data_IF_521912528362
#
_entry.id   IF_521912528362
#
_cell.length_a   1.000
_cell.length_b   1.000
_cell.length_c   1.000
_cell.angle_alpha   90.00
_cell.angle_beta   90.00
_cell.angle_gamma   90.00
#
_symmetry.space_group_name_H-M   'P 1'
#
loop_
_entity.id
_entity.type
_entity.pdbx_description
1 polymer ?
#
# COMPACT_ATOMS: atom_id res chain seq x y z
N UNK A 1 -3.04 -1.34 25.40
CA UNK A 1 -4.37 -1.62 25.06
C UNK A 1 -3.66 -3.18 23.89
N UNK A 2 -4.85 -4.09 24.06
CA UNK A 2 -4.43 -5.28 23.30
C UNK A 2 -5.95 -5.28 21.85
N UNK A 3 -5.21 -4.72 21.15
CA UNK A 3 -6.08 -4.82 19.72
C UNK A 3 -5.86 -6.15 19.47
N UNK A 4 -7.69 -6.42 19.59
CA UNK A 4 -7.85 -8.35 18.63
C UNK A 4 -7.86 -7.72 17.51
N UNK A 5 -7.48 -8.31 16.28
CA UNK A 5 -7.49 -7.92 15.02
C UNK A 5 -8.87 -8.82 14.36
N UNK A 6 -9.43 -8.08 13.62
CA UNK A 6 -10.55 -7.97 13.06
C UNK A 6 -10.58 -9.32 11.85
N UNK A 7 -10.66 -10.60 11.96
CA UNK A 7 -10.92 -11.08 10.64
C UNK A 7 -11.58 -10.89 9.38
N UNK A 8 -12.84 -10.18 9.71
CA UNK A 8 -13.46 -9.54 8.77
C UNK A 8 -12.91 -8.41 7.76
N UNK A 9 -11.94 -7.67 8.07
CA UNK A 9 -10.99 -6.84 7.83
C UNK A 9 -10.08 -7.16 7.41
N UNK A 10 -9.76 -8.51 7.53
CA UNK A 10 -8.16 -9.49 6.79
C UNK A 10 -7.10 -8.64 7.69
N UNK A 11 -6.73 -8.23 8.65
CA UNK A 11 -6.11 -7.55 9.37
C UNK A 11 -4.75 -8.81 10.08
N UNK A 12 -4.11 -8.57 9.15
CA UNK A 12 -2.20 -9.01 9.78
C UNK A 12 -1.11 -7.96 9.25
N UNK A 13 -1.08 -7.57 10.94
CA UNK A 13 -0.25 -6.76 11.38
C UNK A 13 1.28 -7.36 11.06
N UNK A 14 1.95 -6.49 10.09
CA UNK A 14 3.83 -6.56 9.94
C UNK A 14 4.44 -6.09 11.41
N UNK A 15 4.50 -6.79 11.71
CA UNK A 15 5.84 -6.68 13.62
C UNK A 15 7.42 -6.81 12.99
N UNK A 16 7.58 -7.34 11.98
CA UNK A 16 9.23 -8.18 11.32
C UNK A 16 9.89 -6.56 11.59
N UNK A 17 10.76 -5.38 12.39
CA UNK A 17 11.40 -4.69 12.01
C UNK A 17 12.35 -4.29 10.72
N UNK A 18 12.92 -5.71 10.28
CA UNK A 18 13.92 -5.64 9.67
C UNK A 18 13.08 -5.64 7.74
N UNK A 19 12.12 -6.12 7.81
CA UNK A 19 11.31 -6.00 6.66
C UNK A 19 10.31 -4.52 7.02
N UNK A 20 10.22 -4.62 8.14
CA UNK A 20 9.66 -2.83 8.04
C UNK A 20 10.82 -1.70 7.57
N UNK A 21 11.81 -2.03 8.07
CA UNK A 21 12.63 -1.03 7.50
C UNK A 21 13.06 -0.93 6.12
N UNK A 22 13.29 -2.17 5.52
CA UNK A 22 13.56 -2.79 3.85
C UNK A 22 12.06 -2.14 3.22
N UNK A 23 10.94 -2.06 3.26
CA UNK A 23 9.81 -1.53 3.16
C UNK A 23 9.92 0.32 2.85
N UNK A 24 10.56 0.93 3.75
CA UNK A 24 10.70 2.57 4.02
C UNK A 24 11.77 2.59 3.00
N UNK A 25 12.80 1.93 2.97
CA UNK A 25 13.80 1.80 2.22
C UNK A 25 13.92 1.78 0.78
N UNK A 26 12.63 1.17 0.26
CA UNK A 26 12.42 1.19 -1.06
C UNK A 26 12.57 2.57 -2.11
N UNK A 27 11.77 3.11 -1.65
CA UNK A 27 12.07 4.59 -2.05
C UNK A 27 12.48 5.89 -1.25
N UNK A 28 13.10 6.69 -1.84
CA UNK A 28 13.70 8.17 -0.65
C UNK A 28 12.18 8.72 -0.48
N UNK A 29 11.89 9.15 0.74
CA UNK A 29 10.76 9.62 1.16
C UNK A 29 10.69 11.19 2.53
N UNK A 30 12.51 11.57 2.03
CA UNK A 30 12.35 12.44 2.74
C UNK A 30 11.93 13.97 2.18
N UNK A 31 11.33 14.61 3.32
CA UNK A 31 10.63 15.60 2.83
C UNK A 31 9.45 16.03 1.61
N UNK A 32 9.05 14.42 1.62
CA UNK A 32 7.59 14.10 0.59
C UNK A 32 6.82 13.93 1.24
N UNK A 33 5.15 13.98 0.72
CA UNK A 33 4.14 13.81 1.41
C UNK A 33 3.98 12.24 0.88
N UNK A 34 3.31 11.89 1.86
CA UNK A 34 3.64 10.08 2.50
C UNK A 34 2.02 9.95 2.58
N UNK A 35 1.29 9.16 1.68
CA UNK A 35 0.30 8.81 2.09
C UNK A 35 0.40 6.29 2.89
N UNK A 36 0.04 6.70 3.79
CA UNK A 36 0.14 5.09 4.23
C UNK A 36 -1.39 4.69 4.29
N UNK A 37 -1.93 3.32 3.77
CA UNK A 37 -3.06 2.89 3.34
C UNK A 37 -3.18 1.25 4.64
N UNK A 38 -4.44 1.41 5.77
CA UNK A 38 -4.38 0.79 6.54
C UNK A 38 -2.95 0.11 7.62
N UNK A 39 -2.78 1.85 7.98
CA UNK A 39 -1.80 1.61 8.78
C UNK A 39 -1.90 0.60 10.24
N UNK A 40 -3.10 -0.20 10.88
CA UNK A 40 -3.05 -0.80 11.56
C UNK A 40 -2.55 -0.31 12.98
N UNK A 41 -1.44 -1.41 13.46
CA UNK A 41 -1.18 -0.83 15.23
C UNK A 41 -0.39 0.39 15.07
N UNK A 42 -0.05 1.06 13.66
CA UNK A 42 1.11 2.01 13.48
C UNK A 42 2.08 1.64 13.46
N UNK A 43 2.87 0.34 13.37
CA UNK A 43 3.99 -0.02 13.02
C UNK A 43 4.85 0.25 11.70
N UNK A 44 4.26 0.46 10.49
CA UNK A 44 5.14 1.20 9.70
C UNK A 44 4.88 2.44 9.36
N UNK A 45 3.65 2.96 10.17
CA UNK A 45 3.99 4.35 10.45
C UNK A 45 4.97 5.37 11.22
N UNK A 46 5.31 4.05 12.16
CA UNK A 46 6.51 4.80 12.97
C UNK A 46 7.82 4.39 12.07
N UNK A 47 8.16 3.53 11.40
CA UNK A 47 9.20 3.75 10.28
C UNK A 47 9.21 4.75 9.07
N UNK A 48 8.06 5.02 8.48
CA UNK A 48 7.67 6.00 7.52
C UNK A 48 8.10 7.39 8.59
N UNK A 49 7.60 7.56 9.79
CA UNK A 49 7.92 9.24 10.44
C UNK A 49 9.73 9.52 10.76
N UNK A 50 10.12 8.11 10.83
CA UNK A 50 11.38 7.99 10.71
C UNK A 50 12.39 8.71 9.76
N UNK A 51 11.85 9.14 8.60
CA UNK A 51 12.49 8.80 7.17
C UNK A 51 12.65 10.52 7.19
N UNK A 52 12.03 11.11 8.14
CA UNK A 52 11.49 12.88 8.00
C UNK A 52 10.42 12.70 6.90
N UNK A 53 9.78 12.48 6.56
CA UNK A 53 8.65 12.89 5.22
C UNK A 53 8.44 14.49 6.00
N UNK A 54 7.80 15.11 4.93
CA UNK A 54 7.10 16.51 4.63
C UNK A 54 5.56 16.08 5.37
N UNK A 55 4.94 15.25 5.28
CA UNK A 55 4.04 15.24 6.16
C UNK A 55 3.34 13.79 5.73
N UNK A 56 3.12 12.99 6.53
CA UNK A 56 1.89 11.51 6.44
C UNK A 56 0.82 11.43 7.05
N UNK A 57 -0.37 11.08 5.94
CA UNK A 57 -1.50 10.97 5.49
C UNK A 57 -1.70 9.22 6.04
N UNK A 58 -2.85 9.13 6.59
CA UNK A 58 -3.05 7.79 6.97
C UNK A 58 -4.42 7.44 7.13
N UNK A 59 -5.05 6.42 5.91
CA UNK A 59 -6.26 6.11 6.02
C UNK A 59 -6.66 4.85 6.53
N UNK A 60 -7.40 4.74 7.34
CA UNK A 60 -8.10 3.13 8.08
C UNK A 60 -9.43 3.55 8.37
N UNK A 61 -9.76 2.08 8.32
CA UNK A 61 -11.03 2.00 8.41
C UNK A 61 -11.73 1.55 9.69
N UNK A 62 -10.60 0.99 10.65
CA UNK A 62 -11.45 0.29 12.06
C UNK A 62 -11.13 1.66 12.93
N UNK A 63 -12.55 1.52 13.22
CA UNK A 63 -12.12 3.21 14.31
C UNK A 63 -11.57 2.75 15.95
N UNK A 64 -11.39 1.68 15.82
CA UNK A 64 -10.86 1.27 17.37
C UNK A 64 -9.10 1.43 17.09
N UNK A 65 -8.89 1.06 15.42
CA UNK A 65 -7.54 1.36 15.35
C UNK A 65 -6.90 2.84 15.27
N UNK A 66 -8.04 3.75 14.42
CA UNK A 66 -8.41 5.02 14.29
C UNK A 66 -8.16 5.80 15.64
N UNK A 67 -8.60 5.28 16.37
CA UNK A 67 -8.16 5.99 18.00
C UNK A 67 -7.13 5.60 18.68
N UNK A 68 -6.36 4.76 18.43
CA UNK A 68 -4.92 4.03 18.53
C UNK A 68 -4.31 5.19 17.62
N UNK A 69 -4.19 5.27 16.35
CA UNK A 69 -3.29 6.12 15.84
C UNK A 69 -3.52 7.78 16.20
N UNK A 70 -4.81 7.96 16.24
CA UNK A 70 -4.80 9.54 16.69
C UNK A 70 -4.16 9.25 18.20
N UNK A 71 -3.95 8.70 19.28
CA UNK A 71 -3.65 8.87 20.59
C UNK A 71 -1.69 8.18 20.62
N UNK A 72 -1.78 7.22 19.52
CA UNK A 72 -0.39 7.15 19.11
C UNK A 72 0.63 7.92 18.58
N UNK A 73 -0.15 9.07 17.79
CA UNK A 73 0.93 9.89 16.48
C UNK A 73 0.40 10.85 16.91
N UNK A 74 -0.44 11.55 17.37
CA UNK A 74 -1.25 12.84 17.90
C UNK A 74 -1.43 14.03 16.45
N UNK A 75 -0.48 14.50 16.38
CA UNK A 75 0.15 15.64 15.52
C UNK A 75 0.70 15.00 14.17
N UNK A 76 1.86 14.03 14.10
CA UNK A 76 2.82 13.94 13.17
C UNK A 76 1.93 12.77 12.01
N UNK A 77 0.42 12.52 11.89
CA UNK A 77 0.01 12.04 10.84
C UNK A 77 -1.52 13.07 10.80
N UNK A 78 -1.80 12.97 9.26
CA UNK A 78 -3.03 13.28 9.45
C UNK A 78 -3.88 11.86 8.76
N UNK A 79 -4.78 11.49 9.84
CA UNK A 79 -5.74 10.54 10.36
C UNK A 79 -6.86 10.86 9.35
N UNK A 80 -7.28 9.73 8.20
CA UNK A 80 -8.33 9.53 7.77
C UNK A 80 -9.31 8.78 8.06
N UNK A 81 -10.28 8.69 8.91
CA UNK A 81 -11.03 7.09 9.22
C UNK A 81 -12.11 7.44 8.24
N UNK A 82 -11.86 6.35 7.24
CA UNK A 82 -12.64 6.12 6.04
C UNK A 82 -12.31 4.56 5.51
N UNK A 83 -13.21 4.33 4.81
CA UNK A 83 -12.83 3.47 3.71
C UNK A 83 -12.17 3.90 2.30
N UNK A 84 -10.50 3.50 2.46
CA UNK A 84 -10.01 3.57 0.99
C UNK A 84 -10.43 3.68 -0.16
N UNK A 85 -11.83 2.61 -0.55
CA UNK A 85 -12.73 2.58 -1.50
C UNK A 85 -13.50 3.81 -2.09
N UNK A 86 -13.52 4.07 -0.86
CA UNK A 86 -14.50 5.27 -1.47
C UNK A 86 -14.16 6.73 -1.38
N UNK A 87 -12.65 6.68 -1.42
CA UNK A 87 -12.04 7.97 -1.04
C UNK A 87 -11.54 8.65 -2.28
N UNK A 88 -11.46 9.91 -2.75
CA UNK A 88 -10.36 10.02 -3.89
C UNK A 88 -9.34 10.80 -3.74
N UNK A 89 -8.32 9.85 -3.89
CA UNK A 89 -6.86 10.29 -3.35
C UNK A 89 -5.86 11.37 -4.13
N UNK A 90 -6.33 11.48 -4.72
CA UNK A 90 -6.10 12.91 -6.00
C UNK A 90 -6.62 14.31 -5.06
N UNK A 91 -7.47 13.85 -3.99
CA UNK A 91 -8.07 15.68 -3.19
C UNK A 91 -7.38 15.04 -1.81
N UNK A 92 -6.57 14.15 -1.70
CA UNK A 92 -5.57 14.23 -0.40
C UNK A 92 -4.55 15.40 -0.24
N UNK A 93 -4.12 15.58 -1.49
CA UNK A 93 -2.91 16.23 -1.73
C UNK A 93 -3.30 17.11 -3.07
N UNK A 94 -2.22 18.10 -3.17
CA UNK A 94 -1.87 19.08 -4.59
C UNK A 94 -0.19 18.39 -4.87
N UNK A 95 0.20 17.59 -3.93
CA UNK A 95 1.32 17.09 -4.29
C UNK A 95 1.18 15.67 -4.68
N UNK A 96 2.08 14.80 -5.54
CA UNK A 96 2.51 13.51 -6.03
C UNK A 96 2.91 12.82 -4.78
N UNK A 97 2.05 11.65 -4.11
CA UNK A 97 2.27 11.19 -3.13
C UNK A 97 2.92 9.95 -3.25
N UNK A 98 3.90 9.84 -2.22
CA UNK A 98 4.20 7.99 -1.98
C UNK A 98 3.65 7.34 -1.03
N UNK A 99 3.07 6.38 -1.47
CA UNK A 99 1.82 5.42 -1.01
C UNK A 99 2.60 4.17 -0.57
N UNK A 100 2.48 3.65 0.99
CA UNK A 100 2.76 2.47 1.48
C UNK A 100 1.27 1.78 1.96
N UNK A 101 1.36 0.50 1.16
CA UNK A 101 0.29 -0.14 2.39
C UNK A 101 0.70 -1.70 2.27
N UNK A 102 0.35 -2.06 3.49
CA UNK A 102 -0.16 -3.53 3.75
C UNK A 102 -1.55 -3.81 3.64
N UNK A 103 -1.96 -3.89 2.36
CA UNK A 103 -3.46 -3.94 1.95
C UNK A 103 -3.35 -5.20 2.40
N UNK A 104 -5.07 -5.17 2.92
CA UNK A 104 -6.03 -6.16 3.31
C UNK A 104 -6.05 -7.12 2.23
N UNK A 105 -5.82 -8.45 1.71
CA UNK A 105 -5.80 -9.06 0.85
C UNK A 105 -7.20 -9.34 0.13
N UNK A 106 -8.18 -9.29 0.79
CA UNK A 106 -9.46 -9.40 0.09
C UNK A 106 -9.98 -8.29 -1.27
N UNK A 107 -9.26 -7.09 -0.88
CA UNK A 107 -9.61 -5.94 -1.41
C UNK A 107 -8.57 -4.96 -2.36
N UNK A 108 -7.44 -5.84 -1.98
CA UNK A 108 -6.28 -5.54 -2.71
C UNK A 108 -5.97 -5.03 -4.04
N UNK A 109 -6.70 -6.21 -4.83
CA UNK A 109 -6.65 -6.03 -6.15
C UNK A 109 -7.80 -5.19 -6.86
N UNK A 110 -8.86 -5.18 -5.24
CA UNK A 110 -9.93 -4.04 -6.28
C UNK A 110 -9.02 -2.59 -5.72
N UNK A 111 -8.47 -2.14 -4.62
CA UNK A 111 -7.81 -0.49 -5.17
C UNK A 111 -6.91 -0.45 -5.23
N UNK A 112 -6.04 -1.41 -5.86
CA UNK A 112 -5.01 -1.54 -7.06
C UNK A 112 -5.84 -1.19 -8.33
N UNK A 113 -6.86 -2.09 -8.77
CA UNK A 113 -8.15 -1.87 -10.21
C UNK A 113 -8.23 -0.21 -10.11
N UNK A 114 -8.83 0.17 -8.79
CA UNK A 114 -9.67 1.18 -8.96
C UNK A 114 -8.86 2.43 -9.60
N UNK A 115 -7.49 2.13 -8.69
CA UNK A 115 -7.12 3.45 -8.98
C UNK A 115 -6.24 3.51 -10.38
N UNK A 116 -6.03 1.84 -10.82
CA UNK A 116 -5.44 2.46 -12.30
C UNK A 116 -6.46 3.06 -13.34
N UNK A 117 -7.61 2.45 -13.32
CA UNK A 117 -8.39 2.54 -14.21
C UNK A 117 -9.16 4.22 -13.92
N UNK A 118 -9.19 4.75 -12.59
CA UNK A 118 -8.88 6.48 -12.36
C UNK A 118 -7.68 7.33 -12.69
N UNK A 119 -6.72 6.58 -13.01
CA UNK A 119 -5.64 7.96 -13.55
C UNK A 119 -5.64 8.31 -14.98
N UNK A 120 -6.26 9.25 -15.14
CA UNK A 120 -6.17 10.12 -16.34
C UNK A 120 -4.81 9.87 -16.45
N UNK A 121 -4.15 11.27 -16.84
CA UNK A 121 -2.78 11.84 -17.84
C UNK A 121 -2.17 11.98 -15.96
N UNK A 122 -2.37 12.35 -15.55
CA UNK A 122 -1.92 12.86 -14.38
C UNK A 122 -2.04 11.98 -13.17
N UNK A 123 -0.94 11.36 -13.11
CA UNK A 123 -0.88 10.63 -11.37
C UNK A 123 -0.59 11.73 -10.07
N UNK A 124 -1.93 11.41 -9.85
CA UNK A 124 -1.55 11.71 -8.04
C UNK A 124 -0.67 10.59 -7.32
N UNK A 125 0.22 10.22 -7.31
CA UNK A 125 1.11 9.37 -6.83
C UNK A 125 2.71 9.39 -7.81
N UNK A 126 3.76 9.15 -6.94
CA UNK A 126 4.91 8.86 -7.77
C UNK A 126 5.48 7.20 -7.44
N UNK A 127 4.81 7.03 -6.57
CA UNK A 127 5.35 5.72 -5.83
C UNK A 127 4.25 4.87 -5.02
N UNK A 128 4.17 3.51 -5.40
CA UNK A 128 3.12 2.83 -4.84
C UNK A 128 3.92 1.36 -4.53
N UNK A 129 4.22 1.66 -2.89
CA UNK A 129 5.04 0.72 -2.22
C UNK A 129 3.64 -0.47 -1.92
N UNK A 130 3.00 -1.59 -2.29
CA UNK A 130 2.30 -2.46 -1.81
C UNK A 130 2.47 -3.78 -1.77
N UNK A 131 2.11 -4.34 -0.47
CA UNK A 131 2.37 -5.79 -0.23
C UNK A 131 0.43 -6.05 -0.96
N UNK A 132 1.24 -7.61 -1.29
CA UNK A 132 0.18 -8.56 -1.74
C UNK A 132 0.57 -9.78 -1.25
N UNK A 133 -0.29 -11.01 -1.67
CA UNK A 133 -0.56 -12.19 -1.55
C UNK A 133 0.28 -12.61 -2.49
N UNK A 134 1.50 -13.41 -2.38
CA UNK A 134 2.09 -13.60 -3.49
C UNK A 134 2.14 -14.43 -4.77
N UNK A 135 1.07 -15.26 -4.88
CA UNK A 135 0.22 -15.36 -5.92
C UNK A 135 -0.43 -14.26 -6.71
N UNK A 136 -1.18 -13.36 -5.63
CA UNK A 136 -1.40 -12.30 -6.39
C UNK A 136 -0.38 -10.82 -7.66
N UNK A 137 0.87 -11.51 -6.44
CA UNK A 137 1.50 -10.56 -6.74
C UNK A 137 2.07 -11.40 -8.44
N UNK A 138 2.74 -12.31 -8.11
CA UNK A 138 2.98 -13.59 -9.21
C UNK A 138 2.21 -13.09 -10.56
N UNK A 139 0.78 -12.78 -10.11
CA UNK A 139 0.32 -12.38 -11.44
C UNK A 139 0.00 -11.06 -11.48
N UNK A 140 0.41 -9.90 -10.95
CA UNK A 140 0.70 -8.92 -11.70
C UNK A 140 1.65 -8.37 -12.18
N UNK A 141 2.92 -9.66 -11.97
CA UNK A 141 4.25 -9.00 -12.14
C UNK A 141 4.38 -10.63 -13.92
N UNK A 142 3.24 -11.18 -13.98
CA UNK A 142 3.59 -11.76 -15.13
C UNK A 142 3.53 -11.54 -16.47
N UNK A 143 4.58 -12.35 -17.12
CA UNK A 143 4.53 -12.12 -18.74
C UNK A 143 3.80 -12.41 -19.69
N UNK A 144 3.63 -12.26 -21.07
CA UNK A 144 2.55 -13.01 -21.82
C UNK A 144 2.77 -14.73 -22.20
N UNK A 145 3.90 -14.81 -21.60
CA UNK A 145 4.07 -16.27 -22.13
C UNK A 145 3.97 -17.11 -20.85
N UNK A 146 3.57 -16.40 -19.90
CA UNK A 146 3.67 -17.49 -18.40
C UNK A 146 1.81 -17.90 -18.32
N UNK A 147 1.84 -19.14 -17.76
CA UNK A 147 0.14 -19.30 -17.38
C UNK A 147 -0.37 -18.24 -16.29
N UNK A 148 0.08 -17.81 -15.49
CA UNK A 148 -0.69 -16.58 -14.53
C UNK A 148 -0.86 -15.33 -15.56
N UNK A 149 -0.24 -15.45 -16.66
CA UNK A 149 -0.75 -14.00 -17.62
C UNK A 149 -2.29 -13.98 -17.57
N UNK A 150 -3.03 -12.78 -17.17
CA UNK A 150 -4.23 -12.44 -17.48
C UNK A 150 -4.41 -10.85 -16.97
N UNK A 151 -5.81 -10.99 -16.84
CA UNK A 151 -6.73 -9.77 -16.89
C UNK A 151 -5.82 -8.23 -15.73
N UNK A 152 -5.57 -9.31 -14.35
CA UNK A 152 -4.65 -8.13 -13.52
C UNK A 152 -3.14 -7.82 -14.23
N UNK A 153 -2.35 -9.06 -14.93
CA UNK A 153 -1.12 -8.47 -15.67
C UNK A 153 -1.00 -6.96 -16.60
N UNK A 154 -2.50 -7.85 -16.96
CA UNK A 154 -2.34 -6.75 -18.42
C UNK A 154 -2.59 -5.18 -18.14
N UNK A 155 -4.07 -5.10 -17.00
CA UNK A 155 -4.36 -4.14 -16.44
C UNK A 155 -3.08 -3.66 -15.88
N UNK A 156 -1.84 -4.55 -14.77
CA UNK A 156 -1.40 -3.15 -14.25
C UNK A 156 -0.34 -2.91 -14.93
N UNK A 157 0.42 -3.30 -16.27
CA UNK A 157 1.40 -3.19 -16.91
C UNK A 157 1.06 -2.16 -17.88
N UNK A 158 -0.34 -1.63 -17.95
CA UNK A 158 -0.77 -0.58 -18.89
C UNK A 158 -0.24 0.49 -18.80
N UNK A 159 -0.44 1.27 -17.62
CA UNK A 159 -0.09 2.61 -16.81
C UNK A 159 1.45 2.39 -15.99
N UNK A 160 1.93 1.51 -15.69
CA UNK A 160 2.46 1.18 -14.40
C UNK A 160 4.03 0.20 -14.68
N UNK A 161 5.06 0.85 -14.37
CA UNK A 161 6.52 0.00 -14.36
C UNK A 161 6.16 -0.74 -13.08
N UNK A 162 6.44 -2.11 -12.77
CA UNK A 162 6.40 -3.14 -11.99
C UNK A 162 7.61 -3.49 -11.64
N UNK A 163 7.93 -3.60 -10.33
CA UNK A 163 9.38 -3.74 -9.46
C UNK A 163 8.68 -5.13 -8.18
N UNK A 164 9.45 -6.25 -8.55
CA UNK A 164 9.49 -6.94 -7.77
C UNK A 164 10.66 -6.89 -6.36
N UNK A 165 10.45 -6.48 -5.04
CA UNK A 165 11.16 -6.20 -4.24
C UNK A 165 11.68 -7.25 -3.28
N UNK A 166 10.86 -7.81 -2.32
CA UNK A 166 11.24 -9.18 -1.72
C UNK A 166 9.76 -9.95 -1.25
N UNK A 167 10.35 -11.21 -0.97
CA UNK A 167 9.32 -12.10 -0.65
C UNK A 167 9.06 -11.89 0.99
N UNK A 168 7.99 -12.00 1.98
CA UNK A 168 8.07 -12.01 2.94
C UNK A 168 7.00 -13.26 3.65
N UNK A 169 7.71 -13.59 4.72
CA UNK A 169 7.32 -14.90 4.92
C UNK A 169 5.82 -14.48 6.40
N UNK A 170 5.38 -15.60 6.71
CA UNK A 170 4.23 -15.20 7.51
C UNK A 170 4.67 -15.14 9.11
N UNK A 171 5.95 -15.46 9.32
CA UNK A 171 6.38 -15.21 10.69
C UNK A 171 6.44 -13.60 10.57
N UNK A 172 6.31 -13.07 9.75
CA UNK A 172 6.69 -11.66 9.84
C UNK A 172 5.56 -10.68 10.21
N UNK A 173 4.33 -11.64 10.47
CA UNK A 173 2.77 -10.67 10.84
C UNK A 173 2.66 -11.22 12.40
N UNK A 174 1.23 -10.50 12.87
CA UNK A 174 1.28 -10.96 13.68
C UNK A 174 -0.62 -10.70 13.58
N UNK A 175 -1.87 -11.66 13.28
CA UNK A 175 -1.79 -12.65 13.41
C UNK A 175 -0.69 -13.31 12.01
N UNK A 176 -0.45 -14.19 11.95
CA UNK A 176 0.35 -15.10 10.76
C UNK A 176 -0.85 -15.37 9.60
N UNK A 177 -0.22 -14.90 8.51
CA UNK A 177 -1.36 -15.38 7.41
C UNK A 177 -0.95 -16.50 7.41
N UNK A 178 -1.75 -17.11 6.18
CA UNK A 178 -1.71 -18.98 5.71
C UNK A 178 -0.40 -19.09 4.89
N UNK A 179 0.15 -18.14 3.94
CA UNK A 179 0.83 -18.06 2.80
C UNK A 179 1.72 -16.56 2.91
N UNK A 180 2.76 -16.92 2.06
CA UNK A 180 3.73 -15.72 1.87
C UNK A 180 2.96 -14.47 1.72
N UNK A 181 4.13 -13.42 1.51
CA UNK A 181 3.05 -11.55 0.81
C UNK A 181 4.40 -11.38 0.14
N UNK A 182 4.29 -10.84 -0.82
CA UNK A 182 5.24 -9.90 -1.64
C UNK A 182 5.51 -8.46 -2.06
N UNK A 183 6.04 -7.68 -1.68
CA UNK A 183 6.31 -6.43 -1.68
C UNK A 183 6.56 -6.15 -3.06
N UNK A 184 5.27 -5.25 -3.92
CA UNK A 184 6.46 -4.28 -5.30
C UNK A 184 5.66 -2.97 -5.14
N UNK A 185 6.84 -2.37 -6.10
CA UNK A 185 7.21 -1.33 -6.16
C UNK A 185 6.23 -1.13 -7.25
N UNK A 186 5.86 -0.04 -7.47
CA UNK A 186 4.81 0.23 -9.03
C UNK A 186 5.16 1.94 -9.10
N UNK A 187 5.78 2.40 -10.72
CA UNK A 187 5.66 3.86 -10.29
C UNK A 187 4.91 3.92 -11.99
N UNK A 188 4.74 5.44 -12.33
CA UNK A 188 4.16 5.81 -13.56
C UNK A 188 5.12 5.30 -14.46
N UNK A 189 4.36 5.19 -15.73
CA UNK A 189 4.89 5.46 -17.03
C UNK A 189 4.61 6.36 -17.82
N UNK A 190 5.75 7.12 -18.77
CA UNK A 190 5.68 8.18 -18.89
C UNK A 190 4.66 8.46 -20.04
N UNK A 191 4.61 7.10 -20.99
CA UNK A 191 3.70 6.87 -22.04
C UNK A 191 2.96 5.71 -21.92
N UNK A 192 1.92 5.65 -22.27
CA UNK A 192 0.40 4.35 -21.95
C UNK A 192 -0.29 5.14 -23.39
N UNK A 193 -1.01 3.77 -23.61
CA UNK A 193 -2.01 4.03 -24.52
C UNK A 193 -3.61 4.38 -24.11
N UNK A 194 -4.40 5.31 -24.38
CA UNK A 194 -5.27 5.95 -24.16
C UNK A 194 -6.59 4.37 -24.67
N UNK A 195 -7.71 4.24 -23.57
CA UNK A 195 -8.53 3.65 -24.21
C UNK A 195 -9.93 4.28 -24.59
N UNK A 196 -10.28 4.29 -26.11
CA UNK A 196 -11.18 5.02 -26.38
C UNK A 196 -12.76 4.70 -25.79
#
# INVERSE_FOLDING_TARGET
MFIKPKKSLGQNFLIDRDVLEQIVNTVEIANKEVLEIGPGSGNLTTFILKKNPKRVYAIEKDDELALLLEDKFANEITLINDDILKISEDKISSEKLTVFGNLPYNISTEILSKWIININQNFWFENLVLMFQKEVAERIIAKSNSSKYGRLSILSNWKLNIKKIIDIKPQSFSPRPKIDSTLLLFTPKENFFELK
#
